data_IF_135366342490
#
_entry.id   IF_135366342490
#
_cell.length_a   1.000
_cell.length_b   1.000
_cell.length_c   1.000
_cell.angle_alpha   90.00
_cell.angle_beta   90.00
_cell.angle_gamma   90.00
#
_symmetry.space_group_name_H-M   'P 1'
#
loop_
_entity.id
_entity.type
_entity.pdbx_description
1 polymer ?
#
# COMPACT_ATOMS: atom_id res chain seq x y z
N UNK A 1 134.86 -81.02 111.33
CA UNK A 1 133.77 -81.78 110.83
C UNK A 1 132.86 -82.25 112.41
N UNK A 2 132.03 -81.94 112.79
CA UNK A 2 130.76 -81.90 113.63
C UNK A 2 129.58 -81.51 113.61
N UNK A 3 128.61 -81.88 114.41
CA UNK A 3 127.11 -81.55 114.28
C UNK A 3 126.69 -81.22 115.66
N UNK A 4 125.33 -80.17 115.20
CA UNK A 4 124.94 -79.87 116.17
C UNK A 4 122.76 -79.18 115.86
N UNK A 5 122.28 -80.25 115.88
CA UNK A 5 120.87 -80.13 116.07
C UNK A 5 120.15 -78.70 115.64
N UNK A 6 118.68 -78.57 115.28
CA UNK A 6 117.44 -77.85 115.44
C UNK A 6 117.89 -76.40 114.92
N UNK A 7 116.76 -75.95 113.77
CA UNK A 7 115.10 -75.58 114.45
C UNK A 7 114.42 -75.12 112.89
N UNK A 8 113.43 -75.88 112.62
CA UNK A 8 112.53 -74.69 111.37
C UNK A 8 112.53 -73.36 111.36
N UNK A 9 112.38 -72.84 110.37
CA UNK A 9 111.82 -71.59 110.62
C UNK A 9 110.90 -71.49 109.26
N UNK A 10 109.76 -71.72 109.17
CA UNK A 10 108.87 -71.57 108.69
C UNK A 10 108.13 -70.29 108.30
N UNK A 11 108.62 -69.34 107.18
CA UNK A 11 108.44 -68.13 107.12
C UNK A 11 107.66 -67.47 106.65
N UNK A 12 106.62 -67.34 107.59
CA UNK A 12 105.42 -66.70 107.95
C UNK A 12 105.23 -65.14 106.62
N UNK A 13 104.95 -65.48 105.71
CA UNK A 13 104.28 -64.41 104.99
C UNK A 13 104.01 -63.83 105.58
N UNK A 14 104.53 -62.12 106.44
CA UNK A 14 104.05 -61.42 106.88
C UNK A 14 103.28 -60.59 105.82
N UNK A 15 101.97 -59.86 105.87
CA UNK A 15 101.07 -58.74 105.16
C UNK A 15 102.36 -57.29 105.20
N UNK A 16 102.69 -57.46 104.18
CA UNK A 16 103.67 -55.96 103.92
C UNK A 16 102.54 -55.14 103.75
N UNK A 17 102.46 -53.92 104.76
CA UNK A 17 101.82 -52.71 104.66
C UNK A 17 102.67 -52.02 103.81
N UNK A 18 103.21 -51.77 103.34
CA UNK A 18 104.43 -51.25 102.53
C UNK A 18 103.36 -51.41 100.95
N UNK A 19 102.79 -52.34 100.54
CA UNK A 19 102.22 -52.73 99.66
C UNK A 19 100.85 -52.62 99.44
N UNK A 20 100.27 -52.39 100.81
CA UNK A 20 98.70 -51.75 100.56
C UNK A 20 98.66 -50.49 100.94
N UNK A 21 100.29 -50.04 101.10
CA UNK A 21 100.22 -48.34 100.79
C UNK A 21 99.96 -48.11 99.50
N UNK A 22 100.55 -48.68 98.75
CA UNK A 22 100.38 -48.28 97.07
C UNK A 22 99.70 -48.77 96.49
N UNK A 23 98.48 -49.42 96.98
CA UNK A 23 97.41 -50.14 96.09
C UNK A 23 96.22 -49.47 96.90
N UNK A 24 96.23 -48.57 97.56
CA UNK A 24 95.61 -47.44 97.73
C UNK A 24 95.60 -46.02 96.80
N UNK A 25 97.19 -45.96 96.77
CA UNK A 25 97.82 -45.10 96.10
C UNK A 25 97.35 -45.05 94.60
N UNK A 26 97.97 -46.09 94.02
CA UNK A 26 97.09 -46.19 92.39
C UNK A 26 95.62 -46.69 92.17
N UNK A 27 94.73 -46.78 93.09
CA UNK A 27 93.48 -47.13 93.30
C UNK A 27 93.10 -45.64 93.28
N UNK A 28 93.46 -44.51 94.31
CA UNK A 28 93.55 -42.99 94.25
C UNK A 28 93.62 -42.17 92.64
N UNK A 29 94.67 -43.00 92.43
CA UNK A 29 95.21 -42.05 91.04
C UNK A 29 94.33 -42.51 89.79
N UNK A 30 93.91 -44.37 89.85
CA UNK A 30 92.83 -44.31 88.88
C UNK A 30 91.40 -44.02 89.10
N UNK A 31 91.11 -43.41 90.52
CA UNK A 31 90.04 -42.63 90.45
C UNK A 31 89.80 -41.18 89.96
N UNK A 32 91.46 -40.47 90.59
CA UNK A 32 91.11 -39.21 90.60
C UNK A 32 91.18 -39.47 89.07
N UNK A 33 91.57 -40.29 87.99
CA UNK A 33 92.16 -40.04 86.60
C UNK A 33 90.28 -40.22 85.91
N UNK A 34 90.01 -41.10 86.35
CA UNK A 34 88.28 -41.36 85.89
C UNK A 34 87.34 -40.40 86.20
N UNK A 35 87.61 -39.85 87.15
CA UNK A 35 86.55 -38.35 87.51
C UNK A 35 87.28 -37.51 86.59
N UNK A 36 88.53 -37.23 86.26
CA UNK A 36 88.95 -36.10 85.83
C UNK A 36 88.39 -36.20 83.85
N UNK A 37 88.32 -37.97 83.66
CA UNK A 37 88.01 -37.71 82.21
C UNK A 37 86.69 -38.19 82.09
N UNK A 38 85.80 -38.11 83.36
CA UNK A 38 84.82 -38.09 82.84
C UNK A 38 83.84 -36.28 83.61
N UNK A 39 84.85 -35.18 84.04
CA UNK A 39 84.13 -33.97 83.68
C UNK A 39 83.69 -33.90 82.70
N UNK A 40 82.34 -33.22 82.04
CA UNK A 40 81.71 -32.85 81.10
C UNK A 40 82.54 -31.24 80.97
N UNK A 41 83.03 -31.22 79.75
CA UNK A 41 83.61 -30.10 79.67
C UNK A 41 82.24 -29.16 78.42
N UNK A 42 82.00 -28.46 78.80
CA UNK A 42 80.86 -27.32 78.68
C UNK A 42 81.24 -26.24 77.82
N UNK A 43 83.06 -26.22 77.99
CA UNK A 43 83.42 -24.82 76.74
C UNK A 43 82.79 -24.53 76.06
N UNK A 44 82.55 -25.41 74.63
CA UNK A 44 82.12 -25.33 73.13
C UNK A 44 80.84 -25.13 73.09
N UNK A 45 80.34 -25.45 74.14
CA UNK A 45 78.87 -24.70 74.34
C UNK A 45 78.37 -23.56 74.98
N UNK A 46 79.07 -23.28 76.09
CA UNK A 46 79.08 -21.98 76.72
C UNK A 46 79.95 -20.98 75.86
N UNK A 47 80.60 -21.13 75.07
CA UNK A 47 81.12 -20.21 73.47
C UNK A 47 80.00 -19.99 72.65
N UNK A 48 79.20 -21.25 71.78
CA UNK A 48 77.77 -21.18 71.30
C UNK A 48 77.38 -20.40 71.90
N UNK A 49 76.72 -20.48 73.31
CA UNK A 49 75.72 -20.24 74.05
C UNK A 49 76.29 -17.87 73.78
N UNK A 50 77.38 -18.00 74.37
CA UNK A 50 77.89 -16.63 74.19
C UNK A 50 77.68 -15.83 72.87
N UNK A 51 78.14 -16.71 72.00
CA UNK A 51 77.88 -16.03 70.19
C UNK A 51 76.49 -15.37 70.09
N UNK A 52 75.27 -16.51 70.33
CA UNK A 52 74.20 -16.65 70.15
C UNK A 52 73.29 -15.63 70.58
N UNK A 53 73.91 -14.92 72.09
CA UNK A 53 73.72 -14.26 72.70
C UNK A 53 74.47 -13.05 72.22
N UNK A 54 75.26 -12.86 71.66
CA UNK A 54 76.32 -11.63 71.11
C UNK A 54 75.79 -10.80 70.44
N UNK A 55 76.29 -9.32 70.63
CA UNK A 55 75.13 -7.98 70.29
C UNK A 55 74.99 -8.21 68.60
N UNK A 56 74.77 -6.82 67.97
CA UNK A 56 74.01 -7.08 66.91
C UNK A 56 75.43 -6.73 65.69
N UNK A 57 76.50 -6.71 66.09
CA UNK A 57 77.97 -6.34 65.54
C UNK A 57 78.34 -7.71 65.64
N UNK A 58 78.23 -9.31 66.46
CA UNK A 58 78.87 -10.50 66.44
C UNK A 58 78.62 -11.30 65.68
N UNK A 59 78.83 -11.94 64.46
CA UNK A 59 78.70 -13.04 63.46
C UNK A 59 78.89 -13.93 64.07
N UNK A 60 77.16 -14.53 63.88
CA UNK A 60 76.70 -15.73 64.12
C UNK A 60 75.21 -15.70 65.68
N UNK A 61 75.25 -14.54 65.74
CA UNK A 61 74.68 -13.69 66.91
C UNK A 61 72.86 -13.96 66.29
N UNK A 62 71.85 -13.83 67.03
CA UNK A 62 70.55 -13.61 66.97
C UNK A 62 70.53 -12.29 66.63
N UNK A 63 70.56 -11.53 67.11
CA UNK A 63 70.53 -10.13 67.41
C UNK A 63 71.31 -9.75 65.87
N UNK A 64 72.39 -9.97 64.99
CA UNK A 64 72.87 -9.43 63.85
C UNK A 64 72.20 -9.99 62.87
N UNK A 65 71.50 -11.34 63.30
CA UNK A 65 70.62 -11.76 61.82
C UNK A 65 69.25 -10.95 61.85
N UNK A 66 68.77 -10.59 63.20
CA UNK A 66 67.70 -10.02 62.60
C UNK A 66 67.46 -8.29 62.25
N UNK A 67 68.85 -7.72 62.69
CA UNK A 67 69.39 -6.41 62.33
C UNK A 67 69.93 -6.89 60.92
N UNK A 68 69.98 -7.37 60.09
CA UNK A 68 70.31 -7.33 59.03
C UNK A 68 68.98 -7.70 58.07
N UNK A 69 68.26 -8.73 58.44
CA UNK A 69 67.10 -8.48 57.59
C UNK A 69 65.84 -7.31 58.16
N UNK A 70 65.71 -6.91 59.17
CA UNK A 70 65.66 -5.57 59.44
C UNK A 70 65.97 -4.45 58.43
N UNK A 71 67.46 -4.79 58.27
CA UNK A 71 67.80 -3.56 57.17
C UNK A 71 67.47 -3.26 56.20
N UNK A 72 67.78 -5.08 55.55
CA UNK A 72 67.32 -5.74 54.27
C UNK A 72 65.89 -5.14 53.89
N UNK A 73 64.99 -5.52 55.06
CA UNK A 73 63.68 -5.21 54.66
C UNK A 73 63.62 -3.57 54.62
N UNK A 74 64.17 -2.70 55.26
CA UNK A 74 63.89 -1.40 55.24
C UNK A 74 64.92 -0.94 53.98
N UNK A 75 65.69 -1.22 53.29
CA UNK A 75 66.41 -0.76 52.36
C UNK A 75 65.17 -1.05 50.46
N UNK A 76 63.96 -2.11 51.04
CA UNK A 76 63.36 -2.58 49.95
C UNK A 76 62.35 -2.02 49.81
N UNK A 77 61.64 -1.66 51.14
CA UNK A 77 60.95 -1.09 51.52
C UNK A 77 60.65 0.64 51.62
N UNK A 78 62.01 1.06 52.13
CA UNK A 78 62.22 2.12 52.53
C UNK A 78 61.71 2.61 54.36
N UNK A 79 61.80 3.45 55.09
CA UNK A 79 61.46 3.70 55.77
C UNK A 79 60.10 4.27 56.70
N UNK A 80 59.38 4.19 57.43
CA UNK A 80 58.11 4.84 57.71
C UNK A 80 58.24 6.43 57.53
N UNK A 81 59.63 7.15 57.83
CA UNK A 81 59.63 8.67 57.82
C UNK A 81 60.04 9.19 56.58
N UNK A 82 60.25 8.04 55.60
CA UNK A 82 60.10 8.67 53.87
C UNK A 82 58.89 8.67 53.38
N UNK A 83 57.76 8.20 53.71
CA UNK A 83 56.02 8.39 53.49
C UNK A 83 55.94 10.17 53.43
N UNK A 84 55.31 10.30 52.52
CA UNK A 84 54.97 11.58 52.38
C UNK A 84 53.52 12.14 52.30
N UNK A 85 52.48 11.16 53.31
CA UNK A 85 51.61 11.04 54.38
C UNK A 85 51.40 11.88 54.98
N UNK A 86 50.24 12.55 55.62
CA UNK A 86 50.13 13.16 56.92
C UNK A 86 50.21 12.54 58.39
N UNK A 87 49.87 11.09 57.75
CA UNK A 87 49.84 9.89 58.61
C UNK A 87 51.25 8.94 58.57
N UNK A 88 51.38 8.58 59.50
CA UNK A 88 52.83 8.18 59.60
C UNK A 88 53.19 7.36 61.00
N UNK A 89 52.15 7.05 61.72
CA UNK A 89 52.21 6.39 62.87
C UNK A 89 52.57 4.61 62.55
N UNK A 90 51.65 4.22 61.41
CA UNK A 90 52.01 2.95 60.93
C UNK A 90 51.44 2.64 58.98
N UNK A 91 51.87 1.64 58.69
CA UNK A 91 51.92 1.77 57.30
C UNK A 91 50.22 1.40 56.87
N UNK A 92 49.83 1.25 57.66
CA UNK A 92 48.16 0.99 57.38
C UNK A 92 47.05 2.07 57.53
N UNK A 93 47.61 3.49 58.51
CA UNK A 93 47.36 4.43 58.46
C UNK A 93 47.75 5.79 57.24
N UNK A 94 48.89 5.25 56.57
CA UNK A 94 49.54 5.75 55.69
C UNK A 94 48.83 5.53 54.37
N UNK A 95 48.31 4.05 54.25
CA UNK A 95 47.31 3.61 53.33
C UNK A 95 46.02 3.75 53.26
N UNK A 96 45.46 4.18 54.09
CA UNK A 96 44.11 4.66 54.42
C UNK A 96 43.89 6.17 54.44
N UNK A 97 44.87 6.72 54.76
CA UNK A 97 44.88 8.01 54.10
C UNK A 97 45.08 8.38 52.49
N UNK A 98 45.69 7.67 51.88
CA UNK A 98 45.68 7.35 50.51
C UNK A 98 44.23 6.86 49.78
N UNK A 99 43.85 5.98 50.70
CA UNK A 99 42.73 5.38 50.07
C UNK A 99 41.20 6.46 50.11
N UNK A 100 41.12 7.07 51.72
CA UNK A 100 40.55 8.43 51.78
C UNK A 100 40.40 9.30 50.25
N UNK A 101 41.67 9.52 50.44
CA UNK A 101 42.04 10.41 49.39
C UNK A 101 41.54 10.30 47.71
N UNK A 102 41.81 9.18 47.51
CA UNK A 102 41.65 8.71 46.34
C UNK A 102 40.20 8.46 45.92
N UNK A 103 39.84 7.76 46.72
CA UNK A 103 38.18 7.74 46.84
C UNK A 103 37.41 9.01 47.10
N UNK A 104 37.61 9.76 47.53
CA UNK A 104 36.79 11.26 47.63
C UNK A 104 37.22 11.85 46.13
N UNK A 105 38.22 11.78 45.83
CA UNK A 105 38.75 12.89 44.49
C UNK A 105 37.93 11.47 43.11
N UNK A 106 37.45 10.64 43.32
CA UNK A 106 36.73 9.84 42.31
C UNK A 106 35.08 10.19 42.35
N UNK A 107 34.66 10.70 43.56
CA UNK A 107 33.27 11.47 43.94
C UNK A 107 33.23 12.88 43.54
N UNK A 108 34.29 13.41 43.66
CA UNK A 108 34.23 14.77 43.60
C UNK A 108 34.80 15.13 41.76
N UNK A 109 35.21 14.10 40.80
CA UNK A 109 35.67 14.58 39.79
C UNK A 109 34.30 13.89 39.15
N UNK A 110 33.60 13.54 39.30
CA UNK A 110 32.37 13.23 38.36
C UNK A 110 31.93 14.23 37.90
N UNK A 111 31.81 13.97 36.36
CA UNK A 111 30.55 15.05 35.87
C UNK A 111 29.79 14.24 35.70
N UNK A 112 28.58 15.76 36.28
CA UNK A 112 27.44 15.37 36.76
C UNK A 112 26.51 16.33 35.35
N UNK A 113 25.21 16.79 35.30
CA UNK A 113 24.65 17.42 34.58
C UNK A 113 23.60 18.21 35.24
N UNK A 114 23.25 19.11 35.47
CA UNK A 114 22.32 19.68 36.31
C UNK A 114 21.12 20.68 35.62
N UNK A 115 20.21 19.80 35.25
CA UNK A 115 18.57 20.58 34.72
C UNK A 115 17.79 21.52 35.53
N UNK A 116 18.16 21.30 36.65
CA UNK A 116 17.10 22.44 37.84
C UNK A 116 16.87 23.78 37.65
N UNK A 117 18.39 24.12 36.94
CA UNK A 117 17.98 25.85 37.01
C UNK A 117 18.06 26.21 35.16
N UNK A 118 17.33 27.03 34.55
CA UNK A 118 17.23 27.46 33.13
C UNK A 118 17.81 28.82 32.68
N UNK A 119 18.61 28.70 32.17
CA UNK A 119 19.23 30.40 31.84
C UNK A 119 17.86 31.69 31.30
N UNK A 120 18.04 32.39 32.26
CA UNK A 120 16.72 33.39 31.84
C UNK A 120 16.68 33.70 30.21
N UNK A 121 15.61 33.51 29.61
CA UNK A 121 15.26 33.79 27.64
C UNK A 121 15.93 32.10 27.45
N UNK A 122 16.39 31.41 27.86
CA UNK A 122 16.38 30.27 27.32
C UNK A 122 15.20 28.89 27.40
N UNK A 123 14.78 28.33 26.83
CA UNK A 123 13.76 27.49 26.34
C UNK A 123 14.23 26.23 28.07
N UNK A 124 15.39 25.77 27.95
CA UNK A 124 15.89 24.77 28.81
C UNK A 124 17.43 24.89 28.96
N UNK A 125 18.26 24.79 29.74
CA UNK A 125 19.60 24.67 29.67
C UNK A 125 20.03 23.59 31.10
N UNK A 126 21.09 23.38 30.63
CA UNK A 126 21.65 21.83 31.09
C UNK A 126 23.66 22.30 31.37
N UNK A 127 23.78 22.61 32.67
CA UNK A 127 25.28 22.83 33.22
C UNK A 127 25.47 21.99 33.56
N UNK A 128 27.14 22.06 32.86
CA UNK A 128 27.77 20.58 33.32
C UNK A 128 28.94 20.70 34.14
N UNK A 129 28.59 19.93 35.42
CA UNK A 129 29.86 20.34 36.64
C UNK A 129 30.74 19.48 36.79
N UNK A 130 31.46 19.60 36.92
CA UNK A 130 32.72 19.29 37.87
C UNK A 130 33.10 19.44 39.08
N UNK A 131 33.06 18.52 40.05
CA UNK A 131 33.49 18.95 41.49
C UNK A 131 32.35 19.63 42.19
N UNK A 132 31.68 19.70 41.38
CA UNK A 132 30.27 20.30 41.68
C UNK A 132 29.96 22.37 41.54
N UNK A 133 31.35 22.53 40.49
CA UNK A 133 31.79 23.60 40.17
C UNK A 133 31.01 23.58 38.49
N UNK A 134 30.30 24.66 38.02
CA UNK A 134 29.55 24.48 36.62
C UNK A 134 31.37 25.04 35.63
N UNK A 135 31.28 23.91 34.66
CA UNK A 135 32.55 24.16 33.95
C UNK A 135 31.73 24.59 32.01
N UNK A 136 30.25 24.18 32.26
CA UNK A 136 29.93 24.68 31.01
C UNK A 136 28.43 24.83 30.64
N UNK A 137 28.02 25.62 30.37
CA UNK A 137 26.13 25.47 29.97
C UNK A 137 25.99 25.28 28.78
N UNK A 138 24.93 24.34 28.21
CA UNK A 138 24.74 24.13 26.93
C UNK A 138 23.09 25.16 27.26
N UNK A 139 22.91 25.83 26.63
CA UNK A 139 21.65 26.81 26.35
C UNK A 139 20.61 26.13 24.83
N UNK A 140 19.61 25.99 25.29
CA UNK A 140 18.70 25.87 23.95
C UNK A 140 17.65 27.09 23.67
N UNK A 141 17.31 28.34 23.36
CA UNK A 141 17.20 28.91 22.42
C UNK A 141 15.25 29.20 22.44
N UNK A 142 14.60 29.59 22.88
CA UNK A 142 13.55 30.04 22.81
C UNK A 142 13.20 29.76 21.24
N UNK A 143 13.51 30.60 20.58
CA UNK A 143 12.97 30.62 18.96
C UNK A 143 13.61 29.46 18.25
N UNK A 144 13.94 28.62 18.89
CA UNK A 144 14.59 27.50 17.74
C UNK A 144 13.45 26.35 18.16
N UNK A 145 12.38 26.51 18.99
CA UNK A 145 11.80 25.14 19.81
C UNK A 145 10.28 25.33 19.88
N UNK A 146 9.72 24.51 19.43
CA UNK A 146 7.51 24.37 19.75
C UNK A 146 7.82 24.36 21.75
N UNK A 147 7.11 25.05 22.14
CA UNK A 147 6.57 24.85 23.57
C UNK A 147 5.89 23.55 23.65
N UNK A 148 4.67 23.55 22.80
CA UNK A 148 3.56 22.69 22.16
C UNK A 148 2.75 23.25 20.59
N UNK A 149 1.74 21.82 20.37
CA UNK A 149 1.60 21.84 19.07
C UNK A 149 -0.35 21.39 19.68
N UNK A 150 -1.12 21.40 19.26
CA UNK A 150 -2.32 21.08 19.10
C UNK A 150 -3.23 21.29 17.82
N UNK A 151 -4.66 20.68 17.40
CA UNK A 151 -5.10 20.57 16.64
C UNK A 151 -6.15 21.70 17.00
N UNK A 152 -6.55 22.59 16.20
CA UNK A 152 -7.50 23.44 16.67
C UNK A 152 -8.50 23.70 15.72
N UNK A 153 -10.10 23.65 15.88
CA UNK A 153 -10.71 24.13 15.08
C UNK A 153 -10.76 25.52 14.87
N UNK A 154 -11.42 26.23 13.54
CA UNK A 154 -11.27 27.51 13.82
C UNK A 154 -10.74 28.55 15.11
N UNK A 155 -9.10 28.53 14.61
CA UNK A 155 -8.77 29.39 15.63
C UNK A 155 -8.81 30.91 15.66
N UNK A 156 -9.03 31.89 16.44
CA UNK A 156 -9.34 33.30 16.57
C UNK A 156 -8.04 34.24 15.63
N UNK A 157 -9.02 35.03 15.00
CA UNK A 157 -7.94 35.55 14.00
C UNK A 157 -7.18 34.62 12.42
N UNK A 158 -7.82 33.71 12.52
CA UNK A 158 -7.68 32.80 10.94
C UNK A 158 -9.02 32.61 10.58
N UNK A 159 -9.15 32.10 9.15
CA UNK A 159 -10.07 32.21 8.12
C UNK A 159 -10.46 30.04 8.74
N UNK A 160 -11.70 29.98 8.48
CA UNK A 160 -12.72 29.08 8.69
C UNK A 160 -11.91 27.81 8.61
N UNK A 161 -11.70 26.65 9.34
CA UNK A 161 -11.03 25.58 8.92
C UNK A 161 -9.93 24.56 10.37
N UNK A 162 -9.50 23.53 10.57
CA UNK A 162 -8.59 22.83 11.35
C UNK A 162 -7.34 23.04 11.00
N UNK A 163 -6.62 23.67 11.94
CA UNK A 163 -5.39 24.09 11.85
C UNK A 163 -4.80 22.74 13.13
N UNK A 164 -3.26 22.97 12.28
CA UNK A 164 -1.72 22.28 13.13
C UNK A 164 -1.64 23.55 14.17
N UNK A 165 -2.12 23.91 15.06
CA UNK A 165 -0.88 24.95 15.87
C UNK A 165 -0.23 24.91 17.01
N UNK A 166 0.84 25.29 16.14
CA UNK A 166 2.01 25.47 17.04
C UNK A 166 2.51 26.43 18.06
N UNK A 167 2.48 26.42 18.98
CA UNK A 167 3.10 27.42 19.95
C UNK A 167 4.45 27.53 19.98
N UNK A 168 5.52 28.56 19.73
CA UNK A 168 6.56 28.65 19.59
C UNK A 168 7.35 29.23 21.49
N UNK A 169 8.40 28.31 21.75
CA UNK A 169 8.75 29.20 23.08
C UNK A 169 9.15 30.59 23.28
N UNK A 170 8.89 31.19 22.44
CA UNK A 170 9.29 32.67 22.47
C UNK A 170 8.89 33.16 23.41
N UNK A 171 8.74 33.87 24.27
CA UNK A 171 8.73 35.23 25.32
C UNK A 171 7.23 35.51 24.69
N UNK A 172 6.57 35.84 23.70
CA UNK A 172 5.33 36.24 23.08
C UNK A 172 4.29 34.89 23.13
N UNK A 173 4.97 33.66 23.20
CA UNK A 173 4.17 32.46 22.90
C UNK A 173 3.58 32.63 21.54
N UNK A 174 4.44 33.07 20.49
CA UNK A 174 3.97 33.44 19.32
C UNK A 174 3.53 31.79 18.75
N UNK A 175 2.38 32.12 17.88
CA UNK A 175 1.67 30.54 16.91
C UNK A 175 2.10 30.48 15.53
N UNK A 176 2.16 29.71 15.39
CA UNK A 176 2.15 28.94 13.82
C UNK A 176 0.92 28.45 13.45
N UNK A 177 0.20 29.18 12.76
CA UNK A 177 -1.31 28.79 12.17
C UNK A 177 -0.86 27.81 10.69
N UNK A 178 -1.57 26.41 10.89
CA UNK A 178 -1.07 25.61 9.63
C UNK A 178 -2.27 25.29 9.09
N UNK A 179 -2.99 25.74 8.23
CA UNK A 179 -4.46 25.29 7.80
C UNK A 179 -4.51 23.82 7.13
N UNK A 180 -4.87 22.83 7.48
CA UNK A 180 -4.30 21.40 7.36
C UNK A 180 -5.60 20.88 5.73
N UNK A 181 -6.80 22.32 5.87
CA UNK A 181 -7.45 22.21 4.60
C UNK A 181 -6.73 22.36 3.00
N UNK A 182 -5.96 23.56 3.40
CA UNK A 182 -4.93 24.20 2.80
C UNK A 182 -3.70 23.54 2.34
N UNK A 183 -3.27 22.35 2.88
CA UNK A 183 -1.76 21.83 3.21
C UNK A 183 -2.23 21.25 1.54
N UNK A 184 -3.09 20.69 1.12
CA UNK A 184 -3.65 19.85 0.12
C UNK A 184 -4.17 19.94 -0.69
N UNK A 185 -4.21 20.73 -1.98
CA UNK A 185 -5.22 20.85 -3.31
C UNK A 185 -6.13 20.25 -3.09
N UNK A 186 -7.12 20.34 -2.34
CA UNK A 186 -8.11 19.29 -2.68
C UNK A 186 -9.50 21.04 -3.55
N UNK A 187 -9.21 21.01 -4.93
CA UNK A 187 -9.92 21.39 -5.79
C UNK A 187 -11.79 21.15 -5.38
N UNK A 188 -12.38 22.42 -5.55
CA UNK A 188 -13.48 22.17 -5.09
C UNK A 188 -14.19 22.14 -6.36
N UNK A 189 -15.36 21.28 -6.64
CA UNK A 189 -15.56 21.13 -8.04
C UNK A 189 -16.66 22.55 -7.66
N UNK A 190 -17.08 23.17 -8.99
CA UNK A 190 -18.56 23.74 -8.52
C UNK A 190 -19.84 23.00 -8.69
N UNK A 191 -20.51 23.40 -7.87
CA UNK A 191 -21.86 22.20 -7.60
C UNK A 191 -22.73 22.50 -8.67
N UNK A 192 -23.59 21.81 -9.53
CA UNK A 192 -24.53 22.07 -10.54
C UNK A 192 -24.03 22.72 -11.43
N UNK A 193 -22.63 22.50 -12.08
CA UNK A 193 -22.30 23.16 -13.52
C UNK A 193 -23.15 22.60 -14.70
N UNK A 194 -23.32 23.82 -15.36
CA UNK A 194 -23.96 23.87 -16.59
C UNK A 194 -23.90 22.87 -17.81
N UNK A 195 -22.77 22.09 -18.09
CA UNK A 195 -22.25 21.54 -18.93
C UNK A 195 -21.49 20.26 -18.67
N UNK A 196 -20.23 20.28 -17.81
CA UNK A 196 -19.26 19.25 -17.78
C UNK A 196 -19.37 19.53 -15.61
N UNK A 197 -20.05 18.40 -15.50
CA UNK A 197 -19.97 17.99 -13.85
C UNK A 197 -18.43 17.51 -13.21
N UNK A 198 -17.64 17.94 -12.38
CA UNK A 198 -16.47 17.57 -12.17
C UNK A 198 -17.35 17.08 -10.55
N UNK A 199 -16.40 15.62 -10.52
CA UNK A 199 -16.48 15.19 -9.19
C UNK A 199 -16.23 14.74 -8.15
N UNK A 200 -14.95 15.32 -7.37
CA UNK A 200 -13.75 15.45 -6.70
C UNK A 200 -14.13 13.98 -5.42
N UNK A 201 -13.52 12.96 -5.66
CA UNK A 201 -13.57 11.90 -4.20
C UNK A 201 -12.67 12.36 -3.23
N UNK A 202 -13.25 12.37 -1.73
CA UNK A 202 -11.85 13.47 -0.96
C UNK A 202 -11.45 12.32 -0.49
N UNK A 203 -11.85 10.81 -0.53
CA UNK A 203 -10.70 9.97 -0.02
C UNK A 203 -9.63 9.49 -1.07
N UNK A 204 -10.36 9.23 -2.24
CA UNK A 204 -9.06 8.70 -3.24
C UNK A 204 -8.35 9.57 -3.84
N UNK A 205 -8.86 11.23 -3.97
CA UNK A 205 -8.16 12.02 -4.85
C UNK A 205 -8.05 11.66 -6.38
N UNK A 206 -9.26 10.77 -7.05
CA UNK A 206 -9.80 10.76 -8.13
C UNK A 206 -11.02 11.82 -8.73
N UNK A 207 -10.63 12.56 -10.09
CA UNK A 207 -11.38 13.04 -10.41
C UNK A 207 -12.04 12.46 -11.85
N UNK A 208 -13.77 12.62 -11.36
CA UNK A 208 -14.42 12.05 -12.51
C UNK A 208 -15.08 13.75 -13.40
N UNK A 209 -15.22 13.20 -14.43
CA UNK A 209 -16.32 14.47 -15.04
C UNK A 209 -17.54 13.52 -15.51
N UNK A 210 -18.82 14.40 -15.56
CA UNK A 210 -20.23 13.55 -16.26
C UNK A 210 -20.76 14.73 -16.91
N UNK A 211 -21.50 14.45 -18.65
CA UNK A 211 -21.90 15.64 -19.22
C UNK A 211 -23.33 16.02 -18.69
N UNK A 212 -23.44 16.31 -18.54
CA UNK A 212 -24.49 16.97 -17.72
C UNK A 212 -25.90 16.83 -19.01
N UNK A 213 -27.20 16.02 -18.48
CA UNK A 213 -27.71 15.57 -19.86
C UNK A 213 -28.43 16.45 -20.33
N UNK A 214 -28.84 16.67 -21.80
CA UNK A 214 -29.00 17.63 -22.39
C UNK A 214 -28.17 19.08 -22.33
N UNK A 215 -26.91 18.80 -21.98
CA UNK A 215 -26.53 20.20 -22.41
C UNK A 215 -25.62 20.05 -23.18
N UNK A 216 -25.09 19.36 -24.15
CA UNK A 216 -25.30 19.30 -25.98
C UNK A 216 -25.50 19.88 -26.96
N UNK A 217 -25.50 20.98 -27.50
CA UNK A 217 -26.70 21.25 -28.22
C UNK A 217 -25.97 21.60 -29.54
N UNK A 218 -26.20 22.30 -30.39
CA UNK A 218 -25.86 22.88 -31.73
C UNK A 218 -24.22 23.83 -31.37
N UNK A 219 -24.44 24.62 -30.56
CA UNK A 219 -22.64 25.23 -29.91
C UNK A 219 -21.66 24.46 -29.73
N UNK A 220 -22.26 23.40 -29.16
CA UNK A 220 -20.74 22.19 -28.73
C UNK A 220 -20.88 21.00 -29.36
N UNK A 221 -21.90 21.02 -30.70
CA UNK A 221 -21.78 19.86 -31.76
C UNK A 221 -21.01 20.55 -33.00
N UNK A 222 -19.96 20.08 -33.67
CA UNK A 222 -19.44 21.25 -34.59
C UNK A 222 -20.05 20.76 -36.15
N UNK A 223 -20.44 21.44 -37.36
CA UNK A 223 -21.10 20.74 -38.44
C UNK A 223 -20.15 19.43 -38.59
N UNK A 224 -21.75 18.42 -39.38
CA UNK A 224 -21.34 16.86 -40.00
C UNK A 224 -20.96 16.25 -38.91
N UNK A 225 -20.76 16.84 -37.52
CA UNK A 225 -20.58 16.02 -36.79
C UNK A 225 -21.47 14.82 -36.16
N UNK A 226 -22.32 14.80 -36.53
CA UNK A 226 -23.53 13.80 -35.89
C UNK A 226 -23.45 13.07 -37.48
N UNK A 227 -22.19 12.15 -38.23
CA UNK A 227 -22.32 10.71 -39.09
C UNK A 227 -23.35 9.89 -39.19
N UNK A 228 -23.33 9.12 -40.20
CA UNK A 228 -24.20 8.01 -40.44
C UNK A 228 -23.69 6.76 -39.66
N UNK A 229 -22.63 6.75 -39.67
CA UNK A 229 -22.00 5.75 -38.73
C UNK A 229 -22.31 5.97 -37.25
N UNK A 230 -22.64 7.13 -36.51
CA UNK A 230 -22.68 7.29 -35.16
C UNK A 230 -24.38 7.18 -34.60
N UNK A 231 -24.93 6.84 -35.57
CA UNK A 231 -26.28 6.88 -35.97
C UNK A 231 -26.84 4.97 -35.90
N UNK A 232 -26.97 4.08 -35.05
CA UNK A 232 -27.12 3.18 -34.89
C UNK A 232 -28.37 2.88 -35.70
N UNK A 233 -28.87 1.85 -35.98
CA UNK A 233 -29.64 1.19 -36.72
C UNK A 233 -31.13 0.72 -35.75
N UNK A 234 -32.00 1.85 -36.46
CA UNK A 234 -33.52 1.73 -35.45
C UNK A 234 -33.05 2.63 -34.63
N UNK A 235 -32.50 3.49 -34.37
CA UNK A 235 -32.21 4.26 -33.19
C UNK A 235 -33.23 5.74 -33.82
N UNK A 236 -32.67 5.98 -34.52
CA UNK A 236 -33.88 7.20 -35.20
C UNK A 236 -35.25 6.43 -35.95
N UNK A 237 -36.56 6.20 -35.17
CA UNK A 237 -37.68 5.99 -35.63
C UNK A 237 -38.71 6.86 -35.90
N UNK A 238 -39.68 6.61 -36.67
CA UNK A 238 -41.01 7.45 -37.08
C UNK A 238 -41.05 8.13 -35.84
N UNK A 239 -41.67 8.06 -34.84
CA UNK A 239 -42.04 9.15 -33.57
C UNK A 239 -40.61 9.83 -33.39
N UNK A 240 -39.66 10.09 -33.63
CA UNK A 240 -38.45 11.12 -33.19
C UNK A 240 -38.11 11.90 -34.49
N UNK A 241 -39.42 11.46 -35.47
CA UNK A 241 -38.91 12.55 -37.01
C UNK A 241 -39.44 13.32 -36.57
N UNK A 242 -39.56 15.01 -37.49
CA UNK A 242 -40.80 16.00 -37.24
C UNK A 242 -42.01 15.22 -37.74
N UNK A 243 -43.40 16.13 -37.50
CA UNK A 243 -44.71 15.56 -37.40
C UNK A 243 -44.96 15.38 -39.40
N UNK A 244 -44.32 16.59 -39.49
CA UNK A 244 -44.61 16.78 -41.37
C UNK A 244 -43.83 15.67 -41.87
N UNK A 245 -42.93 15.36 -41.73
CA UNK A 245 -42.03 13.77 -42.20
C UNK A 245 -43.23 12.44 -41.63
N UNK A 246 -43.46 12.53 -40.53
CA UNK A 246 -44.40 11.74 -39.76
C UNK A 246 -45.30 11.41 -41.16
N UNK A 247 -46.36 12.80 -41.13
CA UNK A 247 -47.50 12.61 -41.75
C UNK A 247 -46.97 12.53 -43.76
N UNK A 248 -46.10 12.52 -43.75
CA UNK A 248 -45.59 12.14 -45.62
C UNK A 248 -45.30 10.90 -45.40
N UNK A 249 -44.81 9.80 -44.32
CA UNK A 249 -44.85 8.51 -44.52
C UNK A 249 -45.98 8.01 -44.27
N UNK A 250 -47.21 8.35 -43.36
CA UNK A 250 -48.21 7.90 -43.10
C UNK A 250 -49.05 7.69 -44.31
N UNK A 251 -48.92 9.05 -45.45
CA UNK A 251 -49.53 9.15 -46.66
C UNK A 251 -48.92 8.00 -47.66
N UNK A 252 -47.73 7.68 -47.32
CA UNK A 252 -46.32 6.61 -48.21
C UNK A 252 -47.18 5.48 -47.63
N UNK A 253 -47.11 5.03 -46.65
CA UNK A 253 -47.98 3.83 -45.84
C UNK A 253 -49.44 3.52 -46.68
N UNK A 254 -50.30 4.32 -47.03
CA UNK A 254 -51.61 4.14 -47.36
C UNK A 254 -51.69 4.30 -48.73
N UNK A 255 -50.60 4.63 -49.41
CA UNK A 255 -50.81 4.96 -50.86
C UNK A 255 -51.03 3.59 -51.55
N UNK A 256 -51.60 3.11 -52.88
CA UNK A 256 -52.10 2.30 -53.46
C UNK A 256 -51.12 1.99 -54.18
N UNK A 257 -50.78 0.78 -53.96
CA UNK A 257 -50.32 -0.43 -55.43
C UNK A 257 -50.74 -0.34 -56.64
N UNK A 258 -50.16 -0.95 -57.68
CA UNK A 258 -50.49 -1.40 -58.93
C UNK A 258 -51.77 -2.71 -58.75
N UNK A 259 -51.68 -3.46 -57.23
CA UNK A 259 -52.34 -4.80 -57.30
C UNK A 259 -53.30 -4.62 -56.39
N UNK A 260 -53.73 -3.03 -55.81
CA UNK A 260 -54.59 -2.57 -55.00
C UNK A 260 -55.71 -2.03 -56.22
N UNK A 261 -55.57 -1.97 -57.22
CA UNK A 261 -56.54 -1.59 -58.17
C UNK A 261 -56.57 -2.76 -59.61
N UNK A 262 -57.64 -3.73 -59.54
CA UNK A 262 -58.14 -4.84 -60.53
C UNK A 262 -59.51 -4.32 -60.57
N UNK A 263 -60.03 -5.44 -62.00
CA UNK A 263 -61.12 -4.88 -62.53
C UNK A 263 -61.78 -5.09 -61.62
N UNK A 264 -63.19 -4.78 -61.48
CA UNK A 264 -64.15 -4.66 -60.45
C UNK A 264 -65.44 -6.04 -60.84
N UNK A 265 -66.21 -6.46 -60.18
CA UNK A 265 -66.96 -7.62 -60.05
C UNK A 265 -68.29 -7.26 -61.30
N UNK A 266 -68.73 -5.96 -61.24
CA UNK A 266 -69.52 -5.19 -62.25
C UNK A 266 -69.06 -4.98 -63.48
N UNK A 267 -69.97 -4.95 -64.44
CA UNK A 267 -69.43 -4.02 -65.47
C UNK A 267 -69.43 -2.37 -65.46
N UNK A 268 -68.15 -1.76 -65.72
CA UNK A 268 -67.87 -0.49 -65.04
C UNK A 268 -67.58 -0.39 -64.03
N UNK A 269 -67.17 -1.10 -63.11
CA UNK A 269 -66.22 -0.53 -61.66
C UNK A 269 -64.78 -1.88 -61.95
N UNK A 270 -64.02 -0.87 -60.97
CA UNK A 270 -62.50 -0.73 -60.62
C UNK A 270 -62.75 -1.53 -58.80
N UNK A 271 -61.93 -2.72 -58.21
CA UNK A 271 -61.89 -2.81 -57.42
C UNK A 271 -60.87 -2.31 -56.56
N UNK A 272 -60.96 -1.43 -55.71
CA UNK A 272 -60.07 -0.19 -54.90
C UNK A 272 -59.90 -1.13 -53.93
N UNK A 273 -58.64 -1.94 -53.27
CA UNK A 273 -58.60 -2.13 -52.40
C UNK A 273 -59.61 -3.49 -51.85
N UNK A 274 -59.97 -4.38 -52.92
CA UNK A 274 -61.02 -5.53 -53.20
C UNK A 274 -62.25 -4.60 -52.94
N UNK A 275 -62.47 -3.10 -52.93
CA UNK A 275 -63.78 -2.67 -52.74
C UNK A 275 -64.60 -2.03 -54.50
N UNK A 276 -65.12 -2.57 -54.91
CA UNK A 276 -65.49 -2.25 -56.27
C UNK A 276 -66.15 -0.76 -56.04
N UNK A 277 -65.72 0.15 -56.91
CA UNK A 277 -65.92 1.68 -56.77
C UNK A 277 -66.39 1.80 -58.70
N UNK A 278 -67.39 2.56 -58.76
CA UNK A 278 -68.07 2.68 -60.45
C UNK A 278 -67.48 3.94 -60.66
N UNK A 279 -66.44 3.32 -62.11
CA UNK A 279 -66.00 4.36 -62.90
C UNK A 279 -67.00 5.04 -63.73
N UNK A 280 -67.33 6.67 -63.20
CA UNK A 280 -68.07 7.77 -64.12
C UNK A 280 -68.08 7.25 -65.53
N UNK A 281 -69.02 7.44 -66.32
CA UNK A 281 -68.60 7.58 -67.56
C UNK A 281 -68.77 6.33 -68.53
N UNK A 282 -68.57 5.13 -67.62
CA UNK A 282 -68.76 3.37 -68.21
C UNK A 282 -70.40 2.73 -68.02
N UNK A 283 -70.88 4.11 -68.90
CA UNK A 283 -71.93 3.68 -68.81
C UNK A 283 -72.45 2.17 -69.17
N UNK A 284 -73.34 1.99 -69.33
CA UNK A 284 -74.28 0.51 -69.94
C UNK A 284 -74.20 0.36 -71.23
N UNK A 285 -73.53 1.18 -72.19
CA UNK A 285 -73.22 1.23 -73.37
C UNK A 285 -71.48 0.51 -73.45
N UNK A 286 -70.86 0.47 -73.06
CA UNK A 286 -69.70 0.94 -72.92
C UNK A 286 -68.95 -1.10 -73.04
N UNK A 287 -69.89 -1.81 -72.59
CA UNK A 287 -69.62 -3.10 -72.06
C UNK A 287 -70.71 -4.20 -72.59
N UNK A 288 -71.52 -3.89 -73.56
CA UNK A 288 -72.69 -4.30 -74.10
C UNK A 288 -71.77 -4.96 -75.44
N UNK A 289 -71.46 -5.90 -75.74
CA UNK A 289 -70.78 -6.86 -76.74
C UNK A 289 -71.03 -6.28 -78.15
N UNK A 290 -69.97 -5.62 -79.29
CA UNK A 290 -70.68 -4.86 -80.00
C UNK A 290 -71.95 -5.84 -80.69
N UNK A 291 -72.05 -7.44 -80.64
CA UNK A 291 -72.85 -8.21 -81.21
C UNK A 291 -74.18 -8.21 -80.77
N UNK A 292 -74.45 -7.57 -79.48
CA UNK A 292 -75.78 -6.69 -78.48
C UNK A 292 -76.16 -5.98 -79.55
N UNK A 293 -75.53 -4.96 -80.11
CA UNK A 293 -75.74 -3.53 -80.94
C UNK A 293 -76.33 -4.19 -82.36
N UNK A 294 -75.69 -4.98 -82.69
CA UNK A 294 -75.89 -5.46 -84.28
C UNK A 294 -77.61 -5.90 -83.85
N UNK A 295 -78.24 -6.56 -82.75
CA UNK A 295 -79.68 -7.56 -82.45
C UNK A 295 -80.32 -6.88 -82.38
N UNK A 296 -79.93 -5.00 -81.33
CA UNK A 296 -81.14 -4.66 -81.05
C UNK A 296 -81.71 -3.74 -81.78
N UNK A 297 -82.53 -4.15 -82.32
CA UNK A 297 -83.87 -2.83 -82.87
C UNK A 297 -83.88 -2.64 -84.51
N UNK A 298 -82.49 -2.46 -85.06
CA UNK A 298 -82.47 -1.63 -86.20
C UNK A 298 -82.41 -2.42 -87.33
N UNK A 299 -82.06 -3.36 -87.23
CA UNK A 299 -81.62 -5.13 -88.21
C UNK A 299 -82.97 -5.56 -88.50
N UNK A 300 -83.40 -6.00 -87.11
CA UNK A 300 -84.49 -7.16 -87.24
C UNK A 300 -85.42 -6.05 -87.39
N UNK A 301 -85.76 -4.32 -87.30
CA UNK A 301 -86.94 -3.94 -87.73
C UNK A 301 -87.20 -3.54 -89.55
N UNK A 302 -85.84 -3.73 -90.08
CA UNK A 302 -85.48 -3.77 -91.24
C UNK A 302 -85.50 -4.74 -91.93
N UNK A 303 -85.40 -5.88 -91.28
CA UNK A 303 -85.56 -7.10 -91.80
C UNK A 303 -87.07 -7.97 -91.92
N UNK A 304 -87.97 -7.46 -90.74
CA UNK A 304 -89.17 -7.49 -91.05
C UNK A 304 -90.16 -6.33 -91.40
N UNK A 305 -89.69 -5.22 -91.49
CA UNK A 305 -90.00 -4.63 -92.62
C UNK A 305 -89.73 -4.58 -93.76
N UNK A 306 -88.88 -3.50 -94.19
CA UNK A 306 -88.82 -3.16 -95.71
C UNK A 306 -88.16 -4.34 -96.79
N UNK A 307 -87.69 -5.29 -96.16
CA UNK A 307 -87.19 -6.15 -96.70
C UNK A 307 -88.24 -7.74 -97.17
N UNK A 308 -89.25 -7.80 -95.46
CA UNK A 308 -89.96 -8.39 -95.77
C UNK A 308 -91.53 -7.85 -97.13
N UNK A 309 -91.39 -6.58 -97.39
CA UNK A 309 -91.88 -6.21 -97.87
C UNK A 309 -91.72 -6.14 -99.77
N UNK A 310 -90.61 -5.65 -99.34
CA UNK A 310 -89.62 -5.74 -100.85
C UNK A 310 -89.77 -7.59 -101.74
N UNK A 311 -89.76 -8.49 -100.27
CA UNK A 311 -89.74 -9.67 -100.93
C UNK A 311 -91.00 -9.61 -101.88
N UNK A 312 -92.60 -9.24 -100.81
CA UNK A 312 -93.65 -9.47 -101.53
C UNK A 312 -93.80 -9.45 -102.59
N UNK A 313 -93.39 -7.89 -102.89
CA UNK A 313 -93.45 -6.95 -104.29
C UNK A 313 -92.77 -7.75 -105.00
N UNK A 314 -91.61 -8.36 -105.01
CA UNK A 314 -90.78 -9.22 -106.26
C UNK A 314 -91.43 -9.79 -106.57
N UNK A 315 -92.13 -10.64 -105.28
CA UNK A 315 -92.95 -12.08 -106.01
C UNK A 315 -94.35 -11.43 -106.51
N UNK A 316 -94.47 -10.71 -106.22
CA UNK A 316 -95.87 -10.25 -106.92
C UNK A 316 -95.81 -10.09 -108.29
N UNK A 317 -94.30 -9.06 -108.26
CA UNK A 317 -93.85 -8.88 -110.14
C UNK A 317 -93.24 -10.33 -110.98
N UNK A 318 -92.72 -10.91 -110.04
CA UNK A 318 -92.53 -12.24 -110.78
C UNK A 318 -93.50 -13.10 -110.96
N UNK A 319 -94.65 -12.83 -110.74
CA UNK A 319 -96.26 -13.43 -111.48
C UNK A 319 -96.73 -12.60 -112.45
N UNK A 320 -96.35 -10.87 -112.12
CA UNK A 320 -97.17 -10.37 -113.19
C UNK A 320 -95.85 -10.93 -114.86
N UNK A 321 -95.25 -10.58 -114.30
CA UNK A 321 -94.15 -11.10 -115.73
C UNK A 321 -94.30 -12.56 -116.28
N UNK A 322 -94.37 -13.73 -114.97
CA UNK A 322 -94.94 -14.80 -115.97
C UNK A 322 -96.32 -14.64 -116.94
N UNK A 323 -97.43 -13.98 -115.90
CA UNK A 323 -98.14 -13.51 -116.78
C UNK A 323 -98.44 -12.92 -118.37
N UNK A 324 -97.11 -12.06 -118.34
CA UNK A 324 -96.81 -11.36 -119.74
C UNK A 324 -95.81 -12.28 -120.67
N UNK A 325 -95.25 -13.40 -120.16
CA UNK A 325 -94.41 -14.32 -120.90
C UNK A 325 -94.99 -14.94 -121.29
N UNK A 326 -96.68 -15.21 -120.45
CA UNK A 326 -97.52 -16.43 -120.78
C UNK A 326 -98.40 -16.12 -122.37
N UNK A 327 -98.54 -14.82 -122.68
CA UNK A 327 -99.49 -14.10 -123.43
C UNK A 327 -98.78 -14.75 -125.19
N UNK A 328 -99.79 -16.10 -125.83
CA UNK A 328 -99.47 -16.03 -127.14
C UNK A 328 -100.13 -14.97 -127.86
N UNK A 329 -99.02 -14.45 -128.78
CA UNK A 329 -99.43 -13.46 -129.75
C UNK A 329 -99.82 -14.20 -131.25
N UNK A 330 -100.95 -14.50 -131.50
CA UNK A 330 -101.23 -14.90 -132.73
C UNK A 330 -101.30 -13.78 -133.89
N UNK A 331 -101.10 -13.44 -134.91
CA UNK A 331 -100.89 -12.82 -135.86
C UNK A 331 -102.23 -12.52 -136.75
N UNK A 332 -102.56 -11.49 -136.59
CA UNK A 332 -104.04 -11.12 -137.33
C UNK A 332 -104.25 -12.02 -139.00
N UNK A 333 -104.86 -12.42 -138.95
CA UNK A 333 -105.31 -12.68 -140.19
C UNK A 333 -105.69 -12.08 -140.99
N UNK A 334 -105.45 -12.17 -142.70
CA UNK A 334 -105.91 -11.25 -143.42
C UNK A 334 -107.25 -10.94 -143.80
N UNK A 335 -108.10 -12.11 -143.16
CA UNK A 335 -109.38 -11.82 -143.11
C UNK A 335 -110.04 -10.76 -142.21
N UNK A 336 -109.29 -11.05 -140.87
CA UNK A 336 -109.61 -9.87 -139.81
C UNK A 336 -109.31 -8.72 -140.03
N UNK A 337 -108.10 -8.21 -140.31
CA UNK A 337 -107.85 -6.96 -141.12
C UNK A 337 -108.75 -6.39 -142.24
N UNK A 338 -109.41 -7.28 -142.75
CA UNK A 338 -110.12 -6.89 -144.17
C UNK A 338 -111.73 -6.49 -143.58
N UNK A 339 -112.18 -7.31 -142.63
CA UNK A 339 -112.91 -6.70 -141.88
C UNK A 339 -113.52 -6.02 -140.75
N UNK A 340 -112.08 -4.68 -140.69
CA UNK A 340 -111.91 -3.56 -140.08
C UNK A 340 -112.49 -2.82 -141.06
N UNK A 341 -111.92 -2.16 -142.45
CA UNK A 341 -112.13 -1.44 -143.35
C UNK A 341 -113.60 -1.44 -144.42
N UNK A 342 -114.61 -2.41 -144.02
CA UNK A 342 -115.81 -2.64 -144.79
C UNK A 342 -116.95 -2.53 -143.90
#
# INVERSE_FOLDING_TARGET
MANSNETTVTKKQYLDMEGLALYDEKSKIRMEKAINDAKYDDTELKNKITILNGDETVDGSVKKTVKTAKDELQSEIGTIADLTTTAKSDLVSAINEIKGSVGDSVKVGAITVDTSVTTEGMAKSYTIKQNNVSVATIDIPKDMVVSSGTVEENPEGQDEGTYLVLTLATENSDKIYINVGKLIDIYTAQASATQVQLAINPSTREISATIVAGSIGTVELADDAITTVKIADGNVTKAKLAVDVQDSLTKADSALQASDIVSGVENGTIAVNGTDVKVTGLGSAAYTNADAYEVAGAVNALKEGQVTVNQKNIEALQTKVEDLESVEYTPITEAQINSLFC
#
